data_IF_927977903131
#
_entry.id   IF_927977903131
#
_cell.length_a   1.000
_cell.length_b   1.000
_cell.length_c   1.000
_cell.angle_alpha   90.00
_cell.angle_beta   90.00
_cell.angle_gamma   90.00
#
_symmetry.space_group_name_H-M   'P 1'
#
loop_
_entity.id
_entity.type
_entity.pdbx_description
1 polymer ?
#
# COMPACT_ATOMS: atom_id res chain seq x y z
N UNK A 1 12.18 -9.96 27.49
CA UNK A 1 12.37 -9.72 26.70
C UNK A 1 10.83 -9.17 27.09
N UNK A 2 10.41 -7.92 26.55
CA UNK A 2 8.25 -7.77 26.72
C UNK A 2 7.60 -8.60 26.03
N UNK A 3 7.09 -9.28 26.65
CA UNK A 3 5.31 -10.04 26.91
C UNK A 3 4.73 -8.94 27.45
N UNK A 4 4.11 -8.49 26.19
CA UNK A 4 2.32 -7.87 26.41
C UNK A 4 1.66 -7.64 25.19
N UNK A 5 1.07 -8.60 25.29
CA UNK A 5 -0.11 -8.77 23.51
C UNK A 5 -1.32 -7.46 23.92
N UNK A 6 -1.08 -6.51 23.98
CA UNK A 6 -2.15 -5.50 23.36
C UNK A 6 -2.58 -5.44 22.39
N UNK A 7 -3.51 -6.20 21.89
CA UNK A 7 -4.38 -6.24 20.84
C UNK A 7 -5.16 -5.44 20.95
N UNK A 8 -4.30 -3.85 20.14
CA UNK A 8 -5.50 -2.63 19.91
C UNK A 8 -6.65 -2.87 19.27
N UNK A 9 -7.80 -2.51 19.49
CA UNK A 9 -9.16 -2.74 18.94
C UNK A 9 -9.53 -1.28 18.29
N UNK A 10 -9.02 -1.64 16.34
CA UNK A 10 -8.88 -0.67 15.81
C UNK A 10 -10.42 -0.58 15.33
N UNK A 11 -11.39 0.56 15.31
CA UNK A 11 -12.66 0.70 14.56
C UNK A 11 -12.95 0.02 13.30
N UNK A 12 -13.89 -0.62 12.70
CA UNK A 12 -13.96 -0.84 11.85
C UNK A 12 -13.83 -0.08 10.46
N UNK A 13 -14.23 1.42 10.98
CA UNK A 13 -14.36 2.20 9.67
C UNK A 13 -12.77 2.40 9.64
N UNK A 14 -12.15 2.53 10.23
CA UNK A 14 -11.05 2.81 10.24
C UNK A 14 -9.92 1.90 9.50
N UNK A 15 -10.50 0.17 9.49
CA UNK A 15 -9.91 -1.10 8.82
C UNK A 15 -10.03 -1.04 7.40
N UNK A 16 -11.60 -0.40 7.34
CA UNK A 16 -11.82 -0.54 5.71
C UNK A 16 -11.05 0.47 5.30
N UNK A 17 -11.10 1.68 5.48
CA UNK A 17 -10.10 2.85 5.02
C UNK A 17 -8.86 2.07 4.63
N UNK A 18 -8.08 1.80 5.31
CA UNK A 18 -7.19 1.08 5.56
C UNK A 18 -7.13 0.48 4.43
N UNK A 19 -7.78 -0.27 4.09
CA UNK A 19 -7.94 -1.39 3.02
C UNK A 19 -7.93 -0.97 1.58
N UNK A 20 -8.97 0.28 1.64
CA UNK A 20 -9.39 1.28 0.29
C UNK A 20 -7.74 1.35 0.11
N UNK A 21 -6.66 2.30 1.12
CA UNK A 21 -5.76 2.77 0.36
C UNK A 21 -4.76 1.72 0.16
N UNK A 22 -4.80 0.71 0.35
CA UNK A 22 -3.81 -0.42 0.11
C UNK A 22 -4.10 -0.39 -1.30
N UNK A 23 -5.37 -0.90 -1.29
CA UNK A 23 -6.15 -1.21 -3.38
C UNK A 23 -5.43 0.13 -3.97
N UNK A 24 -5.98 1.32 -3.23
CA UNK A 24 -5.42 2.62 -4.25
C UNK A 24 -4.09 2.86 -4.45
N UNK A 25 -3.15 2.30 -3.69
CA UNK A 25 -1.80 2.21 -3.95
C UNK A 25 -1.32 1.14 -4.90
N UNK A 26 -2.17 0.06 -4.57
CA UNK A 26 -1.57 -1.10 -5.66
C UNK A 26 -2.19 -0.97 -7.17
N UNK A 27 -3.21 -0.53 -7.20
CA UNK A 27 -4.10 -0.04 -8.52
C UNK A 27 -3.44 0.50 -9.41
N UNK A 28 -2.91 1.68 -8.71
CA UNK A 28 -1.75 3.02 -9.40
C UNK A 28 -0.42 2.23 -9.88
N UNK A 29 0.19 1.39 -8.62
CA UNK A 29 1.28 1.02 -9.11
C UNK A 29 0.96 -0.07 -10.64
N UNK A 30 0.19 -0.92 -10.48
CA UNK A 30 -0.35 -2.03 -11.76
C UNK A 30 -0.34 -0.58 -12.91
N UNK A 31 -1.10 0.57 -12.97
CA UNK A 31 -0.97 1.57 -13.94
C UNK A 31 0.07 1.91 -13.99
N UNK A 32 0.46 2.39 -13.68
CA UNK A 32 2.24 2.93 -13.77
C UNK A 32 3.12 1.62 -14.26
N UNK A 33 3.14 0.69 -14.00
CA UNK A 33 3.32 -0.48 -14.45
C UNK A 33 3.13 -0.87 -16.28
N UNK A 34 1.65 -0.68 -16.55
CA UNK A 34 1.22 -0.36 -17.93
C UNK A 34 1.85 0.30 -18.95
N UNK A 35 2.00 1.93 -18.43
CA UNK A 35 2.02 2.90 -18.75
C UNK A 35 3.91 2.78 -19.03
N UNK A 36 4.43 2.08 -17.96
CA UNK A 36 5.94 1.84 -18.35
C UNK A 36 5.89 0.68 -19.41
N UNK A 37 5.79 -0.37 -19.53
CA UNK A 37 6.02 -1.35 -20.03
C UNK A 37 5.35 -0.92 -21.14
N UNK A 38 4.99 -0.18 -21.94
CA UNK A 38 4.31 1.11 -23.05
C UNK A 38 5.41 1.74 -23.38
N UNK A 39 6.21 1.91 -23.04
CA UNK A 39 7.91 3.09 -22.95
C UNK A 39 6.96 4.33 -23.02
N UNK A 40 5.62 5.21 -22.13
CA UNK A 40 5.01 6.00 -22.25
C UNK A 40 5.95 7.05 -21.05
N UNK A 41 6.31 6.15 -20.39
CA UNK A 41 7.12 6.73 -19.38
C UNK A 41 8.69 6.91 -19.13
N UNK A 42 9.25 7.59 -19.62
CA UNK A 42 10.88 8.00 -19.69
C UNK A 42 11.40 7.39 -18.31
N UNK A 43 12.47 6.64 -18.11
CA UNK A 43 13.13 6.64 -16.73
C UNK A 43 12.93 5.05 -16.43
N UNK A 44 13.26 4.81 -14.84
CA UNK A 44 12.94 3.83 -14.15
C UNK A 44 11.95 4.40 -13.24
N UNK A 45 11.03 3.23 -13.14
CA UNK A 45 9.48 3.09 -12.25
C UNK A 45 10.00 2.06 -11.04
N UNK A 46 10.09 2.36 -9.61
CA UNK A 46 10.43 1.62 -8.66
C UNK A 46 9.06 1.41 -8.17
N UNK A 47 8.55 0.09 -8.42
CA UNK A 47 7.53 -0.02 -7.61
C UNK A 47 7.53 -0.78 -6.04
N UNK A 48 6.62 -0.65 -5.01
CA UNK A 48 6.54 -0.90 -4.21
C UNK A 48 5.17 -2.67 -3.62
N UNK A 49 4.64 -3.01 -5.18
CA UNK A 49 3.72 -3.68 -5.24
C UNK A 49 3.84 -5.09 -3.56
N UNK A 50 3.34 -5.12 -2.79
CA UNK A 50 3.09 -6.37 -1.71
C UNK A 50 3.71 -5.41 -0.60
N UNK A 51 4.10 -4.78 -0.59
CA UNK A 51 4.53 -3.08 0.77
C UNK A 51 3.36 -2.20 1.28
N UNK A 52 2.45 -2.13 0.48
CA UNK A 52 1.46 -1.23 1.00
C UNK A 52 0.70 -0.99 2.20
N UNK A 53 1.08 -2.38 3.16
CA UNK A 53 0.71 -2.09 4.45
C UNK A 53 1.68 -1.01 5.31
N UNK A 54 2.77 -1.08 4.37
CA UNK A 54 3.87 -0.22 5.55
C UNK A 54 3.43 1.73 5.01
N UNK A 55 3.10 2.16 3.85
CA UNK A 55 2.65 3.58 3.78
C UNK A 55 1.12 3.36 4.17
N UNK A 56 0.72 2.89 4.63
CA UNK A 56 -1.08 3.10 5.64
C UNK A 56 -0.58 2.55 6.56
N UNK A 57 -0.09 1.96 7.28
CA UNK A 57 0.23 1.59 8.60
C UNK A 57 1.46 3.08 9.34
N UNK A 58 2.02 3.71 8.56
CA UNK A 58 2.45 5.11 9.01
C UNK A 58 1.78 6.25 9.08
N UNK A 59 0.67 6.70 7.84
CA UNK A 59 -0.15 7.47 8.04
C UNK A 59 -1.46 7.31 7.89
#
# INVERSE_FOLDING_TARGET
>A
MPTENSQQQIEPTVLIEMYRRMLTIRLFEEAVFEVYRRGWMPGLAHLSDGQEATPVGVC
#
